data_IF_756315769540
#
_entry.id   IF_756315769540
#
_cell.length_a   1.000
_cell.length_b   1.000
_cell.length_c   1.000
_cell.angle_alpha   90.00
_cell.angle_beta   90.00
_cell.angle_gamma   90.00
#
_symmetry.space_group_name_H-M   'P 1'
#
loop_
_entity.id
_entity.type
_entity.pdbx_description
1 polymer ?
#
# COMPACT_ATOMS: atom_id res chain seq x y z
N UNK A 1 -21.85 -11.88 -0.92
CA UNK A 1 -21.13 -10.78 -0.76
C UNK A 1 -19.99 -10.42 -1.94
N UNK A 2 -20.04 -9.44 -2.44
CA UNK A 2 -19.12 -8.76 -3.20
C UNK A 2 -17.80 -8.46 -1.98
N UNK A 3 -16.96 -8.69 -1.64
CA UNK A 3 -15.59 -8.07 -1.02
C UNK A 3 -15.34 -6.98 -1.44
N UNK A 4 -15.01 -5.71 -0.48
CA UNK A 4 -14.31 -4.55 -0.86
C UNK A 4 -12.78 -4.99 -1.63
N UNK A 5 -13.05 -3.82 -2.47
CA UNK A 5 -11.88 -3.71 -3.36
C UNK A 5 -10.94 -2.44 -2.97
N UNK A 6 -9.97 -2.64 -2.73
CA UNK A 6 -8.81 -1.48 -2.70
C UNK A 6 -7.83 -1.56 -4.13
N UNK A 7 -8.28 -0.33 -4.85
CA UNK A 7 -7.11 -0.35 -5.83
C UNK A 7 -6.43 0.54 -5.56
N UNK A 8 -5.04 -0.10 -5.47
CA UNK A 8 -3.70 0.61 -5.23
C UNK A 8 -2.75 1.09 -7.04
N UNK A 9 -2.42 2.18 -7.26
CA UNK A 9 -1.92 2.51 -8.77
C UNK A 9 -0.61 2.77 -8.18
N UNK A 10 0.32 2.23 -8.67
CA UNK A 10 1.92 2.12 -8.27
C UNK A 10 2.25 3.85 -8.73
N UNK A 11 2.96 4.21 -7.71
CA UNK A 11 3.54 5.85 -7.85
C UNK A 11 4.71 5.78 -8.46
N UNK A 12 5.69 5.31 -7.48
CA UNK A 12 6.99 4.96 -7.78
C UNK A 12 7.52 4.43 -6.55
N UNK A 13 9.26 4.72 -6.20
CA UNK A 13 10.16 4.44 -5.13
C UNK A 13 10.23 5.09 -4.27
N UNK A 14 10.11 4.77 -3.01
CA UNK A 14 10.29 6.35 -2.24
C UNK A 14 12.13 5.98 -1.80
N UNK A 15 12.87 7.45 -1.32
CA UNK A 15 14.22 7.70 -0.56
C UNK A 15 14.65 6.26 0.27
N UNK A 16 13.78 5.47 -0.22
CA UNK A 16 14.33 3.71 1.23
C UNK A 16 14.17 2.64 0.25
N UNK A 17 13.93 2.93 -1.17
CA UNK A 17 13.37 1.60 -1.86
C UNK A 17 12.58 1.06 -1.90
N UNK A 18 11.00 1.42 -1.35
CA UNK A 18 9.85 1.08 -0.87
C UNK A 18 8.86 1.49 -2.17
N UNK A 19 7.97 0.58 -3.04
CA UNK A 19 6.74 0.91 -3.63
C UNK A 19 6.15 1.47 -3.09
N UNK A 20 5.43 2.82 -3.59
CA UNK A 20 4.95 3.80 -2.92
C UNK A 20 3.35 3.23 -4.11
N UNK A 21 2.07 3.43 -3.51
CA UNK A 21 0.74 3.45 -4.27
C UNK A 21 0.40 4.19 -3.72
N UNK A 22 -0.89 4.56 -4.68
CA UNK A 22 -1.98 5.71 -4.15
C UNK A 22 -3.33 4.64 -4.57
N UNK A 23 -4.23 5.02 -3.67
CA UNK A 23 -5.87 4.62 -3.29
C UNK A 23 -6.35 5.54 -4.47
N UNK A 24 -7.97 5.45 -4.55
CA UNK A 24 -8.58 6.32 -5.55
C UNK A 24 -9.09 7.89 -4.66
N UNK A 25 -8.60 7.91 -3.64
CA UNK A 25 -9.46 8.74 -3.05
C UNK A 25 -8.18 9.84 -2.18
N UNK A 26 -6.93 9.82 -2.68
CA UNK A 26 -5.54 10.06 -2.56
C UNK A 26 -4.57 9.43 -1.46
N UNK A 27 -5.52 8.71 -0.61
CA UNK A 27 -4.42 8.23 0.14
C UNK A 27 -2.76 7.23 -0.27
N UNK A 28 -2.19 7.55 0.17
CA UNK A 28 -0.78 6.65 0.10
C UNK A 28 -0.41 5.70 0.83
N UNK A 29 0.01 4.50 0.13
CA UNK A 29 0.46 3.34 0.86
C UNK A 29 1.87 2.94 0.26
N UNK A 30 2.89 2.41 1.37
CA UNK A 30 4.15 1.85 1.32
C UNK A 30 3.86 0.60 1.77
N UNK A 31 4.68 -0.79 0.50
CA UNK A 31 4.64 -2.14 0.81
C UNK A 31 6.14 -2.21 1.67
N UNK A 32 5.94 -2.43 2.69
CA UNK A 32 7.63 -2.08 3.22
C UNK A 32 7.87 -3.26 3.56
N UNK A 33 7.53 -4.43 3.04
CA UNK A 33 7.84 -5.93 3.20
C UNK A 33 7.66 -6.95 1.45
N UNK A 34 8.21 -5.87 0.05
CA UNK A 34 7.64 -6.36 -0.90
C UNK A 34 8.18 -7.68 -1.63
N UNK A 35 8.57 -8.38 -0.50
CA UNK A 35 9.07 -10.10 -0.47
C UNK A 35 8.50 -10.33 -1.64
N UNK A 36 8.70 -11.25 -3.07
CA UNK A 36 7.80 -11.77 -3.75
C UNK A 36 6.98 -13.16 -2.81
N UNK A 37 7.41 -13.62 -2.15
CA UNK A 37 6.51 -14.94 -1.51
C UNK A 37 6.30 -14.52 -0.11
N UNK A 38 6.02 -13.42 0.47
CA UNK A 38 5.28 -13.03 1.32
C UNK A 38 4.05 -11.87 0.84
N UNK A 39 2.95 -11.99 1.82
CA UNK A 39 1.57 -10.90 1.71
C UNK A 39 2.51 -9.41 1.50
N UNK A 40 1.51 -8.80 0.81
CA UNK A 40 1.90 -6.98 1.16
C UNK A 40 2.05 -6.60 2.14
N UNK A 41 2.35 -5.76 2.89
CA UNK A 41 3.11 -5.40 4.45
C UNK A 41 2.42 -4.15 3.87
N UNK A 42 1.35 -3.29 3.97
CA UNK A 42 1.26 -1.67 3.34
C UNK A 42 0.90 -1.14 5.15
N UNK A 43 1.49 -0.19 4.54
CA UNK A 43 1.74 1.11 5.71
C UNK A 43 0.99 2.33 4.94
N UNK A 44 0.46 3.30 5.53
CA UNK A 44 0.08 4.59 5.38
C UNK A 44 1.21 5.77 5.40
N UNK A 45 1.17 6.66 4.68
CA UNK A 45 2.65 7.59 4.52
C UNK A 45 2.31 8.56 6.06
N UNK A 46 2.80 9.18 6.87
CA UNK A 46 3.12 9.92 7.77
C UNK A 46 3.10 11.61 6.48
N UNK A 47 1.81 12.15 7.22
CA UNK A 47 1.62 13.52 5.92
C UNK A 47 0.89 12.96 5.10
N UNK A 48 0.62 12.06 4.78
CA UNK A 48 0.44 11.35 3.06
C UNK A 48 1.58 11.88 2.23
N UNK A 49 2.93 12.31 2.38
CA UNK A 49 4.02 12.53 1.69
C UNK A 49 4.74 11.40 0.56
N UNK A 50 5.13 11.49 -0.29
CA UNK A 50 5.58 10.59 -0.59
C UNK A 50 7.26 10.26 0.02
N UNK A 51 7.56 10.44 0.11
CA UNK A 51 9.21 10.09 1.28
C UNK A 51 8.82 10.22 2.50
N UNK A 52 7.89 10.07 3.02
CA UNK A 52 7.04 10.25 4.73
C UNK A 52 7.61 9.00 4.96
N UNK A 53 7.76 8.86 6.51
CA UNK A 53 8.06 7.48 7.08
C UNK A 53 6.20 6.23 7.09
N UNK A 54 6.53 5.12 7.22
CA UNK A 54 5.66 4.53 6.93
C UNK A 54 5.05 5.06 8.50
N UNK A 55 3.46 4.80 8.19
CA UNK A 55 2.54 5.53 9.43
C UNK A 55 1.74 3.81 10.11
N UNK A 56 0.81 3.57 10.09
CA UNK A 56 -0.82 3.08 10.94
C UNK A 56 -0.25 1.81 9.20
N UNK A 57 -0.19 0.77 9.97
CA UNK A 57 -0.23 -0.61 9.17
C UNK A 57 -1.78 -1.09 8.68
N UNK A 58 -2.03 -1.02 7.63
CA UNK A 58 -3.27 -1.60 6.91
C UNK A 58 -4.14 -3.20 7.91
N UNK A 59 -3.62 -4.04 8.88
CA UNK A 59 -3.78 -4.72 9.47
C UNK A 59 -4.39 -4.51 10.48
N UNK A 60 -4.28 -3.11 11.06
CA UNK A 60 -4.53 -2.11 11.57
C UNK A 60 -5.59 -1.40 11.73
N UNK A 61 -6.01 -1.16 10.41
CA UNK A 61 -7.06 -0.12 10.46
C UNK A 61 -8.18 -0.83 10.32
N UNK A 62 -9.38 -0.61 10.57
CA UNK A 62 -10.62 -1.62 10.78
C UNK A 62 -11.83 -1.50 9.32
N UNK A 63 -11.58 -0.30 8.44
CA UNK A 63 -12.19 -0.41 7.20
C UNK A 63 -11.53 -1.38 6.48
N UNK A 64 -10.13 -1.87 6.39
CA UNK A 64 -9.10 -2.46 5.11
C UNK A 64 -9.39 -3.95 6.03
N UNK A 65 -10.25 -4.26 6.94
CA UNK A 65 -10.38 -5.51 7.25
C UNK A 65 -11.18 -6.36 6.15
N UNK A 66 -10.27 -7.39 5.75
CA UNK A 66 -10.65 -8.40 4.29
C UNK A 66 -10.97 -7.56 3.41
N UNK A 67 -10.31 -6.81 3.17
CA UNK A 67 -10.71 -6.28 1.75
C UNK A 67 -9.50 -6.50 0.79
N UNK A 68 -9.48 -6.90 -0.56
CA UNK A 68 -8.99 -7.29 -1.24
C UNK A 68 -8.19 -6.19 -2.14
N UNK A 69 -6.67 -6.41 -2.00
CA UNK A 69 -5.97 -5.36 -2.12
C UNK A 69 -5.60 -5.62 -4.29
N UNK A 70 -6.06 -4.87 -4.97
CA UNK A 70 -5.78 -4.87 -6.58
C UNK A 70 -4.49 -3.69 -6.63
N UNK A 71 -3.27 -4.17 -7.39
CA UNK A 71 -2.32 -3.26 -7.33
C UNK A 71 -1.99 -3.18 -8.94
N UNK A 72 -2.03 -1.84 -9.43
CA UNK A 72 -1.97 -1.38 -10.86
C UNK A 72 -0.48 -0.97 -11.67
N UNK A 73 0.17 -1.35 -12.11
CA UNK A 73 -0.42 -2.72 -13.58
C UNK A 73 -0.51 -3.92 -12.48
N UNK A 74 0.61 -4.43 -11.32
CA UNK A 74 1.47 -4.88 -10.61
C UNK A 74 1.74 -4.91 -9.11
N UNK A 75 1.85 -5.39 -8.33
CA UNK A 75 2.56 -5.46 -7.29
C UNK A 75 4.41 -5.30 -7.29
N UNK A 76 4.94 -4.39 -7.35
CA UNK A 76 6.01 -3.98 -7.20
C UNK A 76 6.64 -5.06 -6.08
N UNK A 77 8.01 -5.66 -6.45
CA UNK A 77 8.47 -6.88 -6.08
C UNK A 77 9.88 -6.91 -6.14
N UNK A 78 10.46 -7.31 -4.82
CA UNK A 78 11.89 -7.53 -5.29
C UNK A 78 12.32 -9.35 -4.14
#
# INVERSE_FOLDING_TARGET
>A
MKNKELVLSYMGMDSWDRPVYKEPNGRLWKDVSPVKHQKPDLCTSVNNEFDGEPDDNMRYIEKYKGIEVIFVPERVIW
#
